data_IF_112473418969
#
_entry.id   IF_112473418969
#
_cell.length_a   1.000
_cell.length_b   1.000
_cell.length_c   1.000
_cell.angle_alpha   90.00
_cell.angle_beta   90.00
_cell.angle_gamma   90.00
#
_symmetry.space_group_name_H-M   'P 1'
#
loop_
_entity.id
_entity.type
_entity.pdbx_description
1 polymer ?
#
# COMPACT_ATOMS: atom_id res chain seq x y z
N UNK A 1 47.71 -17.54 -36.67
CA UNK A 1 46.47 -17.59 -36.59
C UNK A 1 46.02 -17.35 -35.51
N UNK A 2 45.35 -15.90 -34.63
CA UNK A 2 45.00 -15.48 -33.23
C UNK A 2 43.73 -15.11 -33.09
N UNK A 3 43.24 -16.42 -32.16
CA UNK A 3 41.58 -15.95 -32.32
C UNK A 3 41.56 -15.22 -31.26
N UNK A 4 41.12 -13.77 -31.44
CA UNK A 4 40.99 -12.86 -30.72
C UNK A 4 38.90 -13.36 -29.81
N UNK A 5 39.01 -13.88 -28.97
CA UNK A 5 37.50 -14.39 -27.90
C UNK A 5 37.15 -13.16 -27.54
N UNK A 6 36.39 -12.41 -28.50
CA UNK A 6 35.66 -10.89 -27.45
C UNK A 6 34.28 -10.93 -26.66
N UNK A 7 34.89 -11.03 -25.39
CA UNK A 7 34.09 -11.29 -24.28
C UNK A 7 33.08 -10.04 -24.06
N UNK A 8 32.25 -10.36 -24.23
CA UNK A 8 31.04 -9.36 -24.39
C UNK A 8 30.47 -9.60 -23.15
N UNK A 9 31.11 -8.91 -21.84
CA UNK A 9 30.28 -8.36 -20.84
C UNK A 9 29.03 -7.37 -20.83
N UNK A 10 27.75 -8.29 -20.66
CA UNK A 10 26.82 -7.91 -20.67
C UNK A 10 26.01 -7.29 -19.52
N UNK A 11 26.70 -5.92 -19.39
CA UNK A 11 26.13 -5.10 -18.23
C UNK A 11 24.58 -5.08 -18.23
N UNK A 12 24.11 -6.12 -17.68
CA UNK A 12 22.73 -5.89 -16.97
C UNK A 12 22.87 -4.55 -16.12
N UNK A 13 22.42 -3.47 -16.47
CA UNK A 13 22.08 -1.87 -15.88
C UNK A 13 21.01 -2.24 -15.32
N UNK A 14 20.61 -3.30 -14.02
CA UNK A 14 19.28 -3.19 -13.15
C UNK A 14 18.72 -1.49 -12.84
N UNK A 15 18.67 -1.12 -13.72
CA UNK A 15 17.58 0.08 -13.06
C UNK A 15 17.13 0.26 -11.95
N UNK A 16 17.52 0.27 -11.03
CA UNK A 16 17.06 0.51 -9.53
C UNK A 16 16.32 1.92 -9.83
N UNK A 17 14.86 2.23 -10.17
CA UNK A 17 14.49 3.09 -10.09
C UNK A 17 13.81 4.04 -8.90
N UNK A 18 15.43 4.66 -8.57
CA UNK A 18 15.25 5.57 -7.29
C UNK A 18 14.38 6.26 -7.02
N UNK A 19 13.31 6.18 -6.49
CA UNK A 19 12.05 6.77 -6.39
C UNK A 19 12.15 8.55 -5.77
N UNK A 20 12.08 9.64 -6.70
CA UNK A 20 12.85 10.47 -6.30
C UNK A 20 11.82 10.51 -5.09
N UNK A 21 11.97 11.12 -3.84
CA UNK A 21 11.50 12.00 -2.87
C UNK A 21 11.64 12.77 -2.95
N UNK A 22 10.40 13.57 -3.76
CA UNK A 22 10.00 15.14 -3.47
C UNK A 22 9.83 15.92 -1.84
N UNK A 23 10.51 16.93 -1.76
CA UNK A 23 10.76 17.30 0.01
C UNK A 23 9.88 18.76 -0.65
N UNK A 24 9.06 18.75 -2.03
CA UNK A 24 8.28 20.44 -2.26
C UNK A 24 7.02 19.69 -2.61
N UNK A 25 6.14 19.46 -1.87
CA UNK A 25 4.98 18.57 -1.96
C UNK A 25 3.86 19.74 -2.08
N UNK A 26 2.26 20.54 -2.60
CA UNK A 26 1.72 21.11 -2.55
C UNK A 26 0.60 20.61 -1.74
N UNK A 27 0.77 20.02 -0.60
CA UNK A 27 0.44 19.97 0.64
C UNK A 27 1.39 19.71 1.86
N UNK A 28 0.74 19.79 3.09
CA UNK A 28 1.15 19.66 4.29
C UNK A 28 0.62 18.63 4.68
N UNK A 29 1.60 17.48 5.60
CA UNK A 29 1.04 16.56 6.52
C UNK A 29 1.39 17.11 7.59
N UNK A 30 0.36 16.66 8.70
CA UNK A 30 -0.31 17.37 9.90
C UNK A 30 0.06 16.44 11.12
N UNK A 31 -0.75 15.07 10.70
CA UNK A 31 -0.27 13.89 11.23
C UNK A 31 -1.07 12.72 10.90
N UNK A 32 -0.10 11.77 11.15
CA UNK A 32 -0.83 10.30 10.87
C UNK A 32 -1.19 9.47 12.26
N UNK A 33 -1.96 8.51 11.65
CA UNK A 33 -2.44 7.54 12.69
C UNK A 33 -3.16 6.55 12.63
N UNK A 34 -2.93 5.02 13.04
CA UNK A 34 -3.76 4.01 12.44
C UNK A 34 -3.62 3.04 13.91
N UNK A 35 -5.03 2.42 13.08
CA UNK A 35 -5.76 1.56 14.35
C UNK A 35 -5.80 -0.24 13.40
N UNK A 36 -6.19 -0.66 14.44
CA UNK A 36 -6.29 -2.39 14.01
C UNK A 36 -7.93 -2.21 14.38
N UNK A 37 -8.60 -2.50 13.67
CA UNK A 37 -10.13 -2.65 13.54
C UNK A 37 -10.55 -4.08 13.45
N UNK A 38 -10.90 -4.85 14.69
CA UNK A 38 -11.48 -6.74 14.40
C UNK A 38 -13.15 -6.17 14.32
N UNK A 39 -13.74 -6.97 13.70
CA UNK A 39 -14.79 -7.06 13.56
C UNK A 39 -15.85 -8.02 14.49
N UNK A 40 -16.69 -7.93 15.45
CA UNK A 40 -17.64 -8.75 16.28
C UNK A 40 -18.20 -9.61 15.86
N UNK A 41 -18.42 -9.86 14.49
CA UNK A 41 -19.57 -11.02 13.82
C UNK A 41 -18.38 -12.33 13.43
N UNK A 42 -18.87 -13.26 13.01
CA UNK A 42 -18.83 -14.40 12.45
C UNK A 42 -19.07 -14.08 11.00
N UNK A 43 -17.73 -13.78 9.95
CA UNK A 43 -17.34 -13.52 8.83
C UNK A 43 -17.12 -12.22 8.57
N UNK A 44 -17.34 -11.18 9.04
CA UNK A 44 -16.60 -10.31 9.64
C UNK A 44 -15.14 -9.95 9.49
N UNK A 45 -14.23 -8.56 8.47
CA UNK A 45 -12.72 -8.73 8.34
C UNK A 45 -12.18 -8.26 9.29
N UNK A 46 -11.04 -8.02 9.94
CA UNK A 46 -10.27 -6.97 10.21
C UNK A 46 -9.51 -6.54 9.68
N UNK A 47 -9.35 -4.97 9.73
CA UNK A 47 -9.03 -4.28 8.79
C UNK A 47 -8.06 -3.26 9.68
N UNK A 48 -6.56 -2.99 8.82
CA UNK A 48 -5.87 -1.34 9.62
C UNK A 48 -6.47 -0.53 8.69
N UNK A 49 -6.80 0.66 9.88
CA UNK A 49 -7.13 1.80 8.59
C UNK A 49 -5.98 2.47 9.54
N UNK A 50 -5.59 3.04 8.32
CA UNK A 50 -4.70 4.54 8.44
C UNK A 50 -5.39 5.94 7.79
N UNK A 51 -4.88 6.96 8.88
CA UNK A 51 -5.86 8.08 8.59
C UNK A 51 -4.49 9.07 8.74
N UNK A 52 -4.34 9.75 7.49
CA UNK A 52 -3.27 10.67 7.30
C UNK A 52 -4.08 12.17 7.28
N UNK A 53 -3.98 12.81 8.67
CA UNK A 53 -4.60 14.62 7.78
C UNK A 53 -3.40 15.41 7.25
N UNK A 54 -3.75 16.46 6.42
CA UNK A 54 -2.90 17.27 5.52
C UNK A 54 -3.78 18.61 5.51
N UNK A 55 -3.24 19.35 5.26
CA UNK A 55 -3.38 20.74 4.39
C UNK A 55 -2.99 20.94 3.13
N UNK A 56 -3.95 21.34 2.32
CA UNK A 56 -3.40 21.79 1.06
C UNK A 56 -4.55 22.89 0.18
N UNK A 57 -3.52 24.01 -0.25
CA UNK A 57 -3.94 25.02 -0.67
C UNK A 57 -5.52 24.89 -2.51
N UNK A 58 -5.11 23.40 -2.45
CA UNK A 58 -5.92 23.36 -3.90
C UNK A 58 -5.63 21.36 -3.66
N UNK A 59 -6.84 21.05 -4.79
CA UNK A 59 -7.08 20.03 -4.78
C UNK A 59 -6.23 19.24 -5.31
N UNK A 60 -5.63 17.95 -4.45
CA UNK A 60 -4.24 16.73 -5.01
C UNK A 60 -5.02 15.76 -5.11
N UNK A 61 -4.63 15.20 -5.93
CA UNK A 61 -4.92 13.82 -6.76
C UNK A 61 -3.69 13.26 -6.04
N UNK A 62 -4.38 12.28 -5.06
CA UNK A 62 -3.77 11.09 -4.29
C UNK A 62 -4.15 9.82 -4.72
N UNK A 63 -3.74 8.92 -4.81
CA UNK A 63 -3.53 7.37 -6.07
C UNK A 63 -3.37 6.24 -4.87
N UNK A 64 -1.99 6.56 -4.30
CA UNK A 64 -2.45 5.12 -3.34
C UNK A 64 -1.08 4.85 -2.17
N UNK A 65 -1.61 4.76 -1.03
CA UNK A 65 -1.08 4.39 0.14
C UNK A 65 -0.27 2.77 0.47
N UNK A 66 0.68 3.19 0.33
CA UNK A 66 2.00 1.90 1.36
C UNK A 66 2.54 1.59 2.28
N UNK A 67 1.56 0.99 3.33
CA UNK A 67 1.92 1.10 4.90
C UNK A 67 1.86 -0.50 5.09
N UNK A 68 3.11 -0.53 5.96
CA UNK A 68 2.98 -2.09 6.67
C UNK A 68 3.27 -3.74 5.28
N UNK A 69 3.81 -3.42 4.22
CA UNK A 69 3.95 -4.22 3.67
C UNK A 69 2.85 -4.52 2.43
N UNK A 70 1.28 -3.50 2.89
CA UNK A 70 0.48 -3.37 2.39
C UNK A 70 0.12 -2.15 0.93
N UNK A 71 -0.64 -2.35 -0.25
CA UNK A 71 -0.94 -1.39 -0.81
C UNK A 71 -2.38 -1.14 -0.89
N UNK A 72 -2.91 -0.09 -0.52
CA UNK A 72 -4.42 0.24 -1.07
C UNK A 72 -4.60 1.60 -1.75
N UNK A 73 -5.64 2.07 -2.23
CA UNK A 73 -6.03 3.55 -2.87
C UNK A 73 -6.17 4.52 -1.31
N UNK A 74 -5.94 5.36 -1.96
CA UNK A 74 -5.75 6.72 -1.42
C UNK A 74 -7.70 7.33 -1.39
N UNK A 75 -8.45 7.47 0.02
CA UNK A 75 -9.10 8.12 -0.35
C UNK A 75 -9.32 9.47 0.59
N UNK A 76 -9.79 10.47 -0.01
CA UNK A 76 -10.20 11.64 0.96
C UNK A 76 -11.30 11.55 1.19
N UNK A 77 -11.12 12.00 2.77
CA UNK A 77 -12.57 11.81 3.65
C UNK A 77 -12.51 13.29 4.35
N UNK A 78 -13.92 13.80 4.78
CA UNK A 78 -13.85 15.17 5.28
C UNK A 78 -14.48 15.03 6.65
N UNK A 79 -13.82 15.54 7.87
CA UNK A 79 -14.64 15.15 8.97
C UNK A 79 -14.45 16.64 10.03
N UNK A 80 -15.31 17.40 10.45
CA UNK A 80 -15.32 19.38 11.11
C UNK A 80 -14.38 19.46 10.30
N UNK A 81 -14.75 19.64 8.84
CA UNK A 81 -14.43 21.03 7.57
C UNK A 81 -12.20 20.42 7.66
N UNK A 82 -11.77 19.55 7.72
CA UNK A 82 -10.64 18.79 7.89
C UNK A 82 -11.13 17.96 7.05
N UNK A 83 -9.49 17.83 5.92
CA UNK A 83 -9.48 16.70 5.12
C UNK A 83 -8.17 15.73 5.37
N UNK A 84 -8.38 14.39 5.36
CA UNK A 84 -7.79 13.35 5.29
C UNK A 84 -7.54 12.67 4.32
N UNK A 85 -6.56 11.48 4.46
CA UNK A 85 -6.46 10.30 3.55
C UNK A 85 -6.89 9.06 4.34
N UNK A 86 -7.64 8.33 4.07
CA UNK A 86 -8.01 7.19 4.52
C UNK A 86 -7.15 5.85 4.04
N UNK A 87 -7.07 5.47 4.22
CA UNK A 87 -6.44 4.12 3.50
C UNK A 87 -6.71 2.88 4.36
N UNK A 88 -7.69 2.23 3.83
CA UNK A 88 -8.01 0.62 4.73
C UNK A 88 -7.37 -0.34 4.03
N UNK A 89 -6.94 -1.30 4.78
CA UNK A 89 -6.25 -2.53 4.58
C UNK A 89 -6.85 -3.42 5.26
N UNK A 90 -7.54 -4.55 4.29
CA UNK A 90 -8.43 -5.96 4.91
C UNK A 90 -6.94 -6.26 5.20
N UNK A 91 -7.00 -6.94 6.58
CA UNK A 91 -5.79 -7.84 7.19
C UNK A 91 -6.89 -9.44 6.97
N UNK A 92 -7.26 -9.40 6.95
CA UNK A 92 -8.06 -10.91 6.64
C UNK A 92 -9.89 -11.44 7.22
N UNK A 93 -10.01 -11.91 5.79
CA UNK A 93 -11.77 -12.28 5.81
C UNK A 93 -11.16 -13.54 6.28
N UNK A 94 -12.58 -13.88 7.90
CA UNK A 94 -12.83 -15.43 8.57
C UNK A 94 -13.72 -15.84 7.00
N UNK A 95 -13.43 -15.30 5.95
CA UNK A 95 -13.86 -16.53 5.14
C UNK A 95 -12.76 -17.15 4.43
N UNK A 96 -12.19 -18.48 5.75
CA UNK A 96 -11.81 -19.75 5.23
C UNK A 96 -12.80 -20.16 3.76
N UNK A 97 -12.08 -19.46 2.45
CA UNK A 97 -12.36 -20.06 1.36
C UNK A 97 -11.99 -21.75 1.55
N UNK A 98 -12.79 -22.69 1.40
CA UNK A 98 -13.12 -24.00 2.09
C UNK A 98 -12.25 -24.46 0.94
N UNK A 99 -10.52 -24.95 0.90
CA UNK A 99 -10.07 -25.44 -0.08
C UNK A 99 -10.46 -26.64 -0.32
N UNK A 100 -10.77 -26.74 -1.33
CA UNK A 100 -11.60 -28.47 -1.63
C UNK A 100 -10.29 -29.08 -2.01
N UNK A 101 -9.71 -29.91 -1.24
CA UNK A 101 -8.66 -31.05 -1.14
C UNK A 101 -9.38 -32.16 -1.53
N UNK A 102 -8.97 -32.36 -2.77
CA UNK A 102 -9.86 -33.62 -3.54
C UNK A 102 -8.93 -34.06 -4.40
N UNK A 103 -8.81 -35.61 -4.00
CA UNK A 103 -7.86 -36.96 -4.79
C UNK A 103 -8.23 -36.19 -6.49
N UNK A 104 -9.11 -35.78 -6.76
CA UNK A 104 -9.43 -36.13 -8.39
C UNK A 104 -9.18 -33.89 -8.74
N UNK A 105 -8.09 -34.01 -9.72
CA UNK A 105 -7.95 -32.56 -9.88
C UNK A 105 -8.68 -31.67 -11.00
N UNK A 106 -10.31 -32.22 -11.26
CA UNK A 106 -11.02 -32.05 -11.76
C UNK A 106 -11.93 -30.60 -10.47
N UNK A 107 -12.28 -31.51 -9.57
CA UNK A 107 -12.70 -30.80 -8.26
C UNK A 107 -12.40 -29.48 -7.74
N UNK A 108 -11.13 -29.66 -7.96
CA UNK A 108 -10.06 -28.74 -7.23
C UNK A 108 -10.08 -27.43 -8.25
N UNK A 109 -10.69 -27.44 -9.58
CA UNK A 109 -10.90 -26.65 -10.12
C UNK A 109 -11.36 -25.32 -9.90
N UNK A 110 -11.32 -24.22 -9.20
CA UNK A 110 -11.77 -23.26 -8.50
C UNK A 110 -10.95 -22.57 -7.47
N UNK A 111 -10.16 -23.15 -7.16
CA UNK A 111 -8.64 -22.78 -6.28
C UNK A 111 -8.08 -21.71 -7.36
N UNK A 112 -8.66 -20.57 -6.90
CA UNK A 112 -7.79 -19.84 -8.07
C UNK A 112 -6.95 -19.11 -7.40
N UNK A 113 -5.28 -19.10 -7.88
CA UNK A 113 -4.33 -18.46 -6.96
C UNK A 113 -4.50 -17.16 -6.61
N UNK A 114 -3.88 -16.56 -5.45
CA UNK A 114 -4.04 -15.18 -4.88
C UNK A 114 -3.56 -15.01 -6.18
N UNK A 115 -4.24 -13.52 -6.73
CA UNK A 115 -3.96 -12.58 -7.57
C UNK A 115 -2.46 -12.17 -7.68
N UNK A 116 -1.57 -11.61 -8.60
CA UNK A 116 -0.57 -11.27 -7.88
C UNK A 116 -0.63 -10.09 -7.32
N UNK A 117 -0.32 -10.23 -6.20
CA UNK A 117 -0.14 -9.15 -4.92
C UNK A 117 0.90 -7.62 -5.69
N UNK A 118 0.66 -6.73 -6.18
CA UNK A 118 1.34 -5.63 -6.59
C UNK A 118 2.49 -5.79 -5.81
N UNK A 119 3.73 -5.08 -6.34
CA UNK A 119 4.73 -5.93 -5.39
C UNK A 119 5.35 -4.63 -4.77
N UNK A 120 5.76 -4.43 -3.32
CA UNK A 120 5.39 -3.22 -2.71
C UNK A 120 7.15 -2.23 -2.71
N UNK A 121 7.00 -1.56 -3.53
CA UNK A 121 8.29 -1.05 -4.12
C UNK A 121 9.34 -0.41 -2.99
N UNK A 122 9.12 -0.35 -1.83
CA UNK A 122 9.90 0.80 -0.63
C UNK A 122 10.38 -0.39 0.24
N UNK A 123 11.21 -0.04 1.08
CA UNK A 123 11.74 -0.01 2.50
C UNK A 123 11.17 0.96 3.17
N UNK A 124 9.83 0.72 4.35
CA UNK A 124 9.54 1.23 5.44
C UNK A 124 9.64 0.93 6.95
N UNK A 125 9.85 1.39 7.32
CA UNK A 125 9.50 1.61 8.87
C UNK A 125 7.89 1.00 9.34
N UNK A 126 8.23 0.61 10.28
CA UNK A 126 6.62 -0.27 10.50
C UNK A 126 5.58 1.36 11.13
N UNK A 127 6.19 2.23 11.46
CA UNK A 127 5.45 3.77 11.50
C UNK A 127 5.96 4.86 10.17
N UNK A 128 6.07 4.53 9.20
CA UNK A 128 6.31 5.18 8.23
C UNK A 128 5.69 4.56 7.26
N UNK A 129 4.88 5.47 6.18
CA UNK A 129 4.05 5.03 4.94
C UNK A 129 4.28 5.66 3.76
N UNK A 130 4.14 5.51 2.67
CA UNK A 130 4.54 6.21 1.68
C UNK A 130 3.00 6.98 0.44
N UNK A 131 2.73 7.75 0.44
CA UNK A 131 1.53 7.97 -0.18
C UNK A 131 2.07 8.73 -1.59
N UNK A 132 1.52 8.01 -2.69
CA UNK A 132 1.31 8.67 -4.09
C UNK A 132 0.51 9.89 -4.46
N UNK A 133 0.68 10.81 -5.46
CA UNK A 133 -0.08 11.69 -5.99
C UNK A 133 0.18 12.07 -6.92
N UNK A 134 -0.37 12.79 -8.02
CA UNK A 134 -0.08 13.21 -9.61
C UNK A 134 0.15 14.90 -9.56
N UNK A 135 0.70 14.93 -10.16
CA UNK A 135 0.78 16.49 -10.43
C UNK A 135 1.39 16.74 -12.06
N UNK A 136 0.01 16.81 -12.75
CA UNK A 136 0.21 16.93 -14.17
C UNK A 136 -0.01 15.39 -14.72
N UNK A 137 1.08 15.05 -15.49
CA UNK A 137 0.93 13.51 -15.72
C UNK A 137 2.22 12.97 -15.22
N UNK A 138 2.64 13.21 -13.99
CA UNK A 138 3.58 12.66 -13.45
C UNK A 138 2.84 12.34 -12.14
N UNK A 139 3.53 10.84 -11.58
CA UNK A 139 3.30 10.50 -10.19
C UNK A 139 4.54 10.66 -9.35
N UNK A 140 4.17 11.63 -8.09
CA UNK A 140 5.29 11.29 -7.01
C UNK A 140 4.53 11.09 -6.19
N UNK A 141 5.83 10.82 -4.61
CA UNK A 141 5.56 10.10 -3.76
C UNK A 141 6.23 11.01 -2.68
N UNK A 142 5.40 10.84 -1.42
CA UNK A 142 5.60 11.50 -0.46
C UNK A 142 5.69 10.47 0.75
N UNK A 143 6.92 10.30 2.12
CA UNK A 143 7.03 9.47 3.01
C UNK A 143 6.33 10.67 3.93
N UNK A 144 5.52 9.83 5.19
CA UNK A 144 5.01 10.25 6.14
C UNK A 144 5.08 9.30 6.87
N UNK A 145 6.08 9.99 8.07
CA UNK A 145 6.20 9.40 9.06
C UNK A 145 6.30 9.53 10.48
N UNK A 146 6.74 8.70 11.59
CA UNK A 146 5.81 9.33 12.92
C UNK A 146 4.28 8.80 13.08
N UNK A 147 4.31 7.51 12.47
CA UNK A 147 2.83 7.70 12.63
C UNK A 147 2.92 7.04 14.01
N UNK A 148 1.47 7.59 14.20
CA UNK A 148 1.14 6.79 15.65
C UNK A 148 -0.19 5.70 15.70
N UNK A 149 0.30 4.84 16.43
CA UNK A 149 -0.46 3.36 16.36
C UNK A 149 -1.57 3.90 17.54
N UNK A 150 -2.56 4.47 17.30
CA UNK A 150 -4.23 3.79 18.29
C UNK A 150 -4.67 2.81 18.89
N UNK A 151 -5.41 2.56 20.15
CA UNK A 151 -5.91 1.52 20.37
C UNK A 151 -6.57 1.10 19.08
N UNK A 152 -7.41 -0.30 19.69
CA UNK A 152 -7.46 -1.15 18.60
C UNK A 152 -9.32 -0.78 18.47
N UNK A 153 -9.75 -0.82 17.69
CA UNK A 153 -10.99 -0.75 17.59
C UNK A 153 -12.39 -1.89 17.60
N UNK A 154 -12.79 -2.61 17.88
CA UNK A 154 -13.79 -3.64 18.33
C UNK A 154 -15.10 -3.60 17.73
N UNK A 155 -15.58 -3.78 16.79
CA UNK A 155 -16.68 -3.27 16.55
C UNK A 155 -17.78 -4.84 16.56
N UNK A 156 -18.82 -3.81 17.71
CA UNK A 156 -20.07 -5.17 17.95
C UNK A 156 -21.17 -5.70 16.77
#
# INVERSE_FOLDING_TARGET
MKLIGILILALSFTKCASVKMENNHPFKIESASYSHVTGGVKGSYSSTNLIINFTAEKPVDFQKVYFQNKITKAVIEQHNDKQYIAARYKTSSNDRKDIILHADPKKEFGNTPNTPTEEFPFELKENEAMVSYVIGEKIHYVKVKNIIKKDNVFMQ
#
